data_IF_461559645930
#
_entry.id   IF_461559645930
#
_cell.length_a   1.000
_cell.length_b   1.000
_cell.length_c   1.000
_cell.angle_alpha   90.00
_cell.angle_beta   90.00
_cell.angle_gamma   90.00
#
_symmetry.space_group_name_H-M   'P 1'
#
loop_
_entity.id
_entity.type
_entity.pdbx_description
1 polymer ?
#
# COMPACT_ATOMS: atom_id res chain seq x y z
N UNK A 1 -9.82 44.23 11.49
CA UNK A 1 -9.97 43.44 10.44
C UNK A 1 -9.38 43.15 8.98
N UNK A 2 -8.19 43.79 9.01
CA UNK A 2 -7.41 43.66 7.70
C UNK A 2 -6.62 42.52 8.49
N UNK A 3 -5.99 43.33 9.91
CA UNK A 3 -5.03 41.98 10.31
C UNK A 3 -5.48 40.24 10.34
N UNK A 4 -6.56 39.95 10.61
CA UNK A 4 -7.89 38.33 10.78
C UNK A 4 -7.54 38.22 9.41
N UNK A 5 -7.41 38.67 8.09
CA UNK A 5 -7.76 38.39 7.12
C UNK A 5 -6.44 37.80 6.52
N UNK A 6 -5.45 38.34 7.13
CA UNK A 6 -3.78 38.20 6.82
C UNK A 6 -3.60 36.95 6.99
N UNK A 7 -4.06 36.19 8.49
CA UNK A 7 -4.38 34.61 9.17
C UNK A 7 -4.34 33.96 8.39
N UNK A 8 -6.21 34.22 7.83
CA UNK A 8 -6.22 33.12 6.70
C UNK A 8 -5.75 32.89 5.59
N UNK A 9 -5.28 33.65 5.26
CA UNK A 9 -4.58 33.48 3.88
C UNK A 9 -3.27 32.93 3.87
N UNK A 10 -2.36 33.25 4.97
CA UNK A 10 -1.04 32.00 5.43
C UNK A 10 -1.39 30.75 5.60
N UNK A 11 -2.44 30.32 6.55
CA UNK A 11 -3.31 29.18 7.10
C UNK A 11 -3.40 28.13 5.52
N UNK A 12 -4.43 28.73 4.54
CA UNK A 12 -4.88 28.56 3.30
C UNK A 12 -3.08 27.74 2.57
N UNK A 13 -2.42 28.73 2.34
CA UNK A 13 -1.23 28.54 1.67
C UNK A 13 -0.02 27.02 2.32
N UNK A 14 -0.23 26.95 3.41
CA UNK A 14 0.72 26.26 4.21
C UNK A 14 -0.27 24.42 3.61
N UNK A 15 -1.76 24.95 3.99
CA UNK A 15 -2.45 23.52 3.55
C UNK A 15 -2.23 23.17 2.45
N UNK A 16 -2.00 24.33 1.47
CA UNK A 16 -2.23 23.53 -0.22
C UNK A 16 -0.82 23.12 -0.54
N UNK A 17 0.51 23.42 0.04
CA UNK A 17 2.03 22.97 0.13
C UNK A 17 1.51 21.83 1.10
N UNK A 18 1.35 21.51 1.95
CA UNK A 18 0.95 20.04 2.40
C UNK A 18 0.77 18.51 1.63
N UNK A 19 -0.50 19.32 1.05
CA UNK A 19 -1.16 18.51 0.27
C UNK A 19 -0.39 18.06 -1.13
N UNK A 20 0.01 19.18 -1.73
CA UNK A 20 0.76 18.94 -3.05
C UNK A 20 2.16 18.38 -2.55
N UNK A 21 2.54 18.27 -1.11
CA UNK A 21 4.07 17.15 -1.03
C UNK A 21 3.46 16.10 -0.81
N UNK A 22 2.12 15.60 -0.24
CA UNK A 22 2.22 14.59 0.25
C UNK A 22 1.29 14.26 -1.27
N UNK A 23 1.06 14.54 -1.72
CA UNK A 23 0.34 14.00 -3.18
C UNK A 23 1.53 13.57 -4.49
N UNK A 24 2.83 14.82 -4.18
CA UNK A 24 3.86 14.18 -4.54
C UNK A 24 4.70 12.54 -4.18
N UNK A 25 4.72 12.80 -2.96
CA UNK A 25 4.94 11.78 -1.67
C UNK A 25 4.56 10.10 -2.45
N UNK A 26 3.16 10.27 -2.29
CA UNK A 26 2.62 8.83 -2.78
C UNK A 26 2.72 8.15 -4.16
N UNK A 27 3.00 9.33 -4.65
CA UNK A 27 2.85 9.50 -6.34
C UNK A 27 4.35 8.42 -6.61
N UNK A 28 5.72 9.57 -5.89
CA UNK A 28 6.87 8.42 -5.99
C UNK A 28 6.71 7.04 -5.35
N UNK A 29 6.08 6.87 -4.30
CA UNK A 29 5.76 5.47 -2.76
C UNK A 29 5.38 4.59 -4.55
N UNK A 30 3.99 4.67 -5.02
CA UNK A 30 3.28 4.22 -6.14
C UNK A 30 4.13 4.15 -7.16
N UNK A 31 4.86 4.76 -7.55
CA UNK A 31 5.99 4.62 -8.77
C UNK A 31 6.67 3.18 -8.51
N UNK A 32 7.83 3.31 -7.68
CA UNK A 32 8.77 2.77 -7.21
C UNK A 32 8.35 1.31 -6.42
N UNK A 33 6.78 1.58 -5.57
CA UNK A 33 6.30 -0.45 -5.75
C UNK A 33 5.27 -0.91 -6.45
N UNK A 34 5.31 -0.09 -7.67
CA UNK A 34 4.66 -0.63 -8.85
C UNK A 34 6.40 -1.11 -9.83
N UNK A 35 7.26 -0.46 -9.99
CA UNK A 35 8.45 -0.83 -10.32
C UNK A 35 9.49 -2.41 -9.51
N UNK A 36 9.31 -2.46 -8.28
CA UNK A 36 9.48 -3.36 -7.69
C UNK A 36 8.62 -4.57 -7.74
N UNK A 37 7.39 -4.40 -7.89
CA UNK A 37 6.57 -5.65 -8.28
C UNK A 37 6.57 -6.23 -9.45
N UNK A 38 7.06 -5.39 -10.79
CA UNK A 38 7.57 -5.37 -11.79
C UNK A 38 8.35 -6.23 -11.99
N UNK A 39 9.82 -6.04 -11.25
CA UNK A 39 10.96 -6.58 -11.38
C UNK A 39 10.47 -8.22 -10.73
N UNK A 40 9.96 -8.11 -9.56
CA UNK A 40 9.87 -9.46 -8.98
C UNK A 40 9.07 -10.49 -9.47
N UNK A 41 7.90 -10.03 -10.68
CA UNK A 41 7.45 -10.60 -11.77
C UNK A 41 8.31 -11.20 -12.87
N UNK A 42 9.21 -10.34 -13.02
CA UNK A 42 10.12 -10.76 -14.19
C UNK A 42 10.99 -11.58 -13.57
N UNK A 43 11.70 -11.82 -12.48
CA UNK A 43 11.63 -12.84 -11.43
C UNK A 43 11.22 -14.33 -11.90
N UNK A 44 10.27 -13.96 -11.37
CA UNK A 44 9.21 -15.54 -11.67
C UNK A 44 9.38 -15.84 -13.03
N UNK A 45 8.50 -14.91 -13.93
CA UNK A 45 8.91 -15.55 -15.30
C UNK A 45 10.07 -15.90 -16.06
N UNK A 46 11.52 -15.47 -14.94
CA UNK A 46 12.89 -15.98 -15.89
C UNK A 46 12.85 -17.34 -15.28
N UNK A 47 12.40 -17.54 -14.36
CA UNK A 47 12.64 -18.88 -13.76
C UNK A 47 11.20 -20.08 -14.30
N UNK A 48 10.45 -19.71 -14.68
CA UNK A 48 9.43 -19.85 -15.36
C UNK A 48 9.69 -20.50 -16.41
N UNK A 49 10.77 -19.39 -17.49
CA UNK A 49 11.02 -19.78 -19.08
C UNK A 49 12.17 -20.85 -18.65
N UNK A 50 12.88 -20.93 -17.97
CA UNK A 50 13.79 -21.99 -18.00
C UNK A 50 12.87 -23.14 -17.58
N UNK A 51 12.28 -23.31 -16.66
CA UNK A 51 11.53 -24.69 -16.21
C UNK A 51 10.97 -25.19 -17.67
N UNK A 52 10.16 -24.46 -18.34
CA UNK A 52 9.16 -24.33 -20.02
C UNK A 52 10.39 -25.34 -20.72
N UNK A 53 11.05 -24.63 -20.81
CA UNK A 53 12.79 -25.17 -21.75
C UNK A 53 13.03 -26.19 -21.30
N UNK A 54 13.31 -26.38 -19.87
CA UNK A 54 14.04 -27.64 -19.51
C UNK A 54 12.59 -29.02 -19.71
N UNK A 55 11.41 -28.81 -19.64
CA UNK A 55 10.43 -29.59 -19.97
C UNK A 55 10.59 -30.19 -21.67
N UNK A 56 10.76 -28.84 -22.15
CA UNK A 56 10.34 -28.95 -23.93
C UNK A 56 11.79 -29.89 -24.16
N UNK A 57 13.01 -29.47 -23.80
CA UNK A 57 14.58 -30.20 -23.81
C UNK A 57 14.10 -31.58 -23.37
N UNK A 58 13.69 -31.68 -22.05
CA UNK A 58 13.94 -33.01 -21.38
C UNK A 58 12.84 -34.03 -22.26
N UNK A 59 11.84 -33.77 -23.13
CA UNK A 59 11.35 -34.49 -24.13
C UNK A 59 11.68 -34.59 -25.22
N UNK A 60 13.12 -33.47 -25.43
CA UNK A 60 14.13 -33.77 -27.18
C UNK A 60 15.22 -34.43 -26.67
N UNK A 61 16.06 -34.17 -25.24
CA UNK A 61 16.86 -34.44 -25.03
C UNK A 61 17.03 -35.77 -23.90
N UNK A 62 16.76 -37.11 -24.71
CA UNK A 62 17.73 -38.22 -24.30
C UNK A 62 18.98 -38.28 -24.92
N UNK A 63 19.60 -37.16 -25.53
CA UNK A 63 20.79 -37.53 -26.24
C UNK A 63 22.14 -36.31 -26.80
N UNK A 64 22.20 -34.74 -25.74
CA UNK A 64 23.10 -34.26 -25.48
C UNK A 64 23.60 -33.69 -24.15
N UNK A 65 25.03 -33.60 -23.98
CA UNK A 65 25.35 -33.25 -22.75
C UNK A 65 26.56 -31.98 -22.57
N UNK A 66 25.87 -30.96 -23.28
CA UNK A 66 26.53 -29.14 -23.38
C UNK A 66 25.32 -28.13 -22.82
N UNK A 67 24.00 -28.54 -21.95
CA UNK A 67 23.14 -27.62 -21.98
C UNK A 67 23.50 -27.33 -20.55
N UNK A 68 24.21 -28.16 -19.72
CA UNK A 68 24.01 -27.90 -18.23
C UNK A 68 24.57 -26.46 -17.66
N UNK A 69 25.54 -25.74 -18.50
CA UNK A 69 26.27 -25.44 -18.30
C UNK A 69 25.91 -23.38 -18.21
N UNK A 70 24.85 -23.31 -19.52
CA UNK A 70 23.69 -22.08 -19.25
C UNK A 70 22.97 -22.12 -18.67
N UNK A 71 22.58 -23.10 -18.49
CA UNK A 71 21.15 -23.36 -17.10
C UNK A 71 22.02 -22.77 -15.49
N UNK A 72 23.14 -23.30 -15.57
CA UNK A 72 23.65 -23.19 -14.31
C UNK A 72 24.22 -21.57 -13.92
N UNK A 73 24.51 -21.21 -14.72
CA UNK A 73 24.39 -19.49 -15.18
C UNK A 73 23.29 -18.47 -15.01
N UNK A 74 22.45 -19.09 -15.64
CA UNK A 74 21.07 -18.74 -15.36
C UNK A 74 20.28 -18.33 -13.87
N UNK A 75 20.71 -19.73 -13.55
CA UNK A 75 20.26 -19.69 -11.68
C UNK A 75 20.72 -18.83 -11.04
N UNK A 76 22.32 -19.18 -11.45
CA UNK A 76 22.99 -18.26 -10.06
C UNK A 76 22.93 -16.81 -10.46
N UNK A 77 22.23 -16.43 -11.93
CA UNK A 77 22.58 -15.06 -11.97
C UNK A 77 20.78 -14.27 -11.73
N UNK A 78 19.84 -15.33 -11.67
CA UNK A 78 18.47 -14.84 -11.08
C UNK A 78 19.27 -14.90 -9.21
N UNK A 79 19.53 -15.67 -8.89
CA UNK A 79 20.02 -16.12 -7.15
C UNK A 79 20.50 -14.30 -7.23
N UNK A 80 21.39 -13.93 -7.68
CA UNK A 80 21.94 -12.44 -7.67
C UNK A 80 21.14 -11.23 -8.20
N UNK A 81 20.02 -11.62 -8.98
CA UNK A 81 19.44 -10.37 -8.79
C UNK A 81 18.13 -10.37 -8.04
N UNK A 82 17.79 -11.78 -7.69
CA UNK A 82 16.83 -11.61 -5.72
C UNK A 82 17.37 -11.09 -4.77
N UNK A 83 18.97 -11.06 -4.56
CA UNK A 83 19.50 -10.85 -3.62
C UNK A 83 19.63 -8.64 -3.40
N UNK A 84 19.50 -8.56 -4.96
CA UNK A 84 19.69 -6.78 -5.45
C UNK A 84 18.65 -6.60 -4.75
N UNK A 85 17.29 -7.77 -5.16
CA UNK A 85 15.81 -6.69 -4.98
C UNK A 85 14.78 -7.21 -3.79
N UNK A 86 15.79 -7.77 -3.28
CA UNK A 86 15.68 -7.46 -2.14
C UNK A 86 16.09 -6.77 -0.96
N UNK A 87 17.39 -6.39 -1.23
CA UNK A 87 17.62 -5.28 -0.87
C UNK A 87 17.53 -3.84 -1.29
N UNK A 88 16.87 -4.00 -2.45
CA UNK A 88 16.05 -2.74 -2.74
C UNK A 88 14.81 -2.08 -1.74
N UNK A 89 14.18 -3.69 -1.79
CA UNK A 89 12.95 -3.44 -0.74
C UNK A 89 13.47 -2.93 0.25
N UNK A 90 14.32 -3.60 1.31
CA UNK A 90 15.07 -3.01 2.81
C UNK A 90 15.05 -1.69 2.46
N UNK A 91 15.79 -1.16 1.70
CA UNK A 91 16.09 -0.02 1.20
C UNK A 91 14.70 1.40 1.02
N UNK A 92 13.62 0.52 0.69
CA UNK A 92 11.94 0.67 0.40
C UNK A 92 11.51 1.37 1.43
N UNK A 93 11.56 -0.17 2.69
CA UNK A 93 10.76 -0.08 3.80
C UNK A 93 11.67 1.51 4.78
N UNK A 94 13.31 1.30 4.44
CA UNK A 94 13.76 2.14 5.39
C UNK A 94 13.84 3.98 4.64
N UNK A 95 13.17 4.00 3.46
CA UNK A 95 13.33 5.23 2.85
C UNK A 95 11.59 5.88 3.05
N UNK A 96 10.63 4.93 3.01
CA UNK A 96 9.30 5.15 2.15
C UNK A 96 8.49 4.20 4.17
N UNK A 97 9.13 3.40 4.46
CA UNK A 97 8.37 2.79 5.55
C UNK A 97 7.74 3.66 6.80
N UNK A 98 8.24 4.71 7.10
CA UNK A 98 7.65 5.72 7.74
C UNK A 98 6.75 6.65 7.09
N UNK A 99 7.15 7.21 6.17
CA UNK A 99 5.96 8.01 5.22
C UNK A 99 4.75 7.28 5.05
N UNK A 100 4.70 6.25 4.69
CA UNK A 100 3.39 5.18 4.60
C UNK A 100 2.84 4.81 6.38
N UNK A 101 3.45 5.40 7.01
CA UNK A 101 2.64 4.72 8.62
C UNK A 101 2.29 5.79 8.69
N UNK A 102 2.98 6.94 8.35
CA UNK A 102 1.79 8.61 8.91
C UNK A 102 0.90 8.45 7.93
N UNK A 103 1.17 8.24 6.48
CA UNK A 103 0.08 8.69 5.42
C UNK A 103 -0.92 7.91 5.58
N UNK A 104 -1.26 6.30 6.12
CA UNK A 104 -1.94 5.79 6.50
C UNK A 104 -2.82 6.33 7.90
N UNK A 105 -1.97 6.85 8.59
CA UNK A 105 -2.49 7.19 9.66
C UNK A 105 -3.45 8.82 9.32
N UNK A 106 -3.21 9.67 8.43
CA UNK A 106 -3.25 10.77 8.26
C UNK A 106 -4.00 10.51 7.28
N UNK A 107 -4.58 9.72 6.16
CA UNK A 107 -5.39 8.90 5.53
C UNK A 107 -6.88 8.60 6.91
N UNK A 108 -6.29 8.06 7.94
CA UNK A 108 -7.93 7.77 8.75
C UNK A 108 -8.34 9.22 9.19
N UNK A 109 -7.37 9.78 9.92
CA UNK A 109 -8.23 11.19 10.23
C UNK A 109 -8.56 12.03 9.17
N UNK A 110 -8.04 12.16 8.23
CA UNK A 110 -8.88 12.88 6.78
C UNK A 110 -10.28 12.40 6.88
N UNK A 111 -10.48 10.95 6.42
CA UNK A 111 -11.68 10.34 6.68
C UNK A 111 -12.41 10.45 7.35
N UNK A 112 -12.37 10.70 9.01
CA UNK A 112 -12.83 10.84 10.04
C UNK A 112 -13.62 12.47 9.62
N UNK A 113 -12.51 13.34 9.07
CA UNK A 113 -12.72 14.57 9.05
C UNK A 113 -13.71 14.99 7.89
N UNK A 114 -13.48 14.40 6.81
CA UNK A 114 -15.12 14.51 6.27
C UNK A 114 -16.59 13.88 6.79
N UNK A 115 -16.17 12.98 7.11
CA UNK A 115 -17.36 11.80 7.69
C UNK A 115 -17.87 13.19 8.79
N UNK A 116 -17.08 13.83 10.06
CA UNK A 116 -17.74 14.81 10.42
C UNK A 116 -18.40 15.97 9.80
N UNK A 117 -17.72 16.59 8.91
CA UNK A 117 -17.76 17.67 8.02
C UNK A 117 -19.41 16.88 7.02
N UNK A 118 -19.27 16.10 6.69
CA UNK A 118 -20.77 15.66 6.12
C UNK A 118 -21.84 15.46 6.96
N UNK A 119 -21.79 14.92 8.33
CA UNK A 119 -22.28 14.55 9.21
C UNK A 119 -23.09 16.29 9.90
N UNK A 120 -22.30 17.11 9.76
CA UNK A 120 -22.58 18.52 10.36
C UNK A 120 -23.82 19.64 9.09
N UNK A 121 -22.97 18.68 7.92
CA UNK A 121 -23.71 19.70 7.06
C UNK A 121 -25.40 19.20 6.35
N UNK A 122 -25.07 17.82 7.20
CA UNK A 122 -26.15 17.38 7.62
C UNK A 122 -27.48 17.73 8.06
N UNK A 123 -27.20 18.68 9.10
CA UNK A 123 -28.03 18.98 9.86
C UNK A 123 -28.59 20.84 9.47
N UNK A 124 -29.95 19.82 9.46
CA UNK A 124 -30.73 21.20 8.63
C UNK A 124 -30.71 22.56 9.13
N UNK A 125 -30.68 22.50 10.77
CA UNK A 125 -30.82 23.62 11.36
C UNK A 125 -29.74 24.67 11.19
N UNK A 126 -28.41 24.23 10.73
CA UNK A 126 -27.63 25.37 10.62
C UNK A 126 -27.62 26.58 9.04
N UNK A 127 -28.90 25.87 8.74
CA UNK A 127 -28.39 26.59 7.06
C UNK A 127 -28.72 28.10 7.22
N UNK A 128 -27.39 29.09 7.23
CA UNK A 128 -27.57 30.28 6.85
C UNK A 128 -26.87 30.41 5.69
N UNK A 129 -27.39 31.43 4.84
CA UNK A 129 -26.92 31.86 3.22
C UNK A 129 -24.93 32.14 2.82
N UNK A 130 -24.47 31.46 3.39
CA UNK A 130 -22.83 31.18 2.85
C UNK A 130 -22.50 29.57 1.90
N UNK A 131 -23.55 29.32 1.94
CA UNK A 131 -24.24 27.68 1.69
C UNK A 131 -23.24 27.46 0.25
N UNK A 132 -22.68 28.10 -0.89
CA UNK A 132 -22.83 28.10 -1.99
C UNK A 132 -20.71 27.90 -1.65
N UNK A 133 -20.25 29.02 -1.41
CA UNK A 133 -18.71 29.18 -0.86
C UNK A 133 -18.28 27.85 -0.40
N UNK A 134 -19.51 26.79 0.08
CA UNK A 134 -19.03 26.13 1.31
C UNK A 134 -19.12 24.82 0.63
N UNK A 135 -19.74 24.74 -0.15
CA UNK A 135 -20.47 23.46 -1.42
C UNK A 135 -19.15 23.31 -1.59
N UNK A 136 -18.67 24.38 -2.64
CA UNK A 136 -17.15 24.29 -3.37
C UNK A 136 -16.05 23.38 -2.34
N UNK A 137 -15.85 24.00 -1.28
CA UNK A 137 -14.99 24.03 -0.25
C UNK A 137 -14.95 22.01 0.12
N UNK A 138 -15.87 22.52 0.27
CA UNK A 138 -16.24 20.36 0.64
C UNK A 138 -16.54 19.62 -0.37
N UNK A 139 -16.30 19.97 -1.28
CA UNK A 139 -16.10 19.37 -2.67
C UNK A 139 -14.72 18.93 -3.06
N UNK A 140 -14.07 20.19 -2.99
CA UNK A 140 -12.32 20.05 -2.62
C UNK A 140 -11.92 18.91 -1.79
N UNK A 141 -12.58 19.11 -0.68
CA UNK A 141 -11.95 18.62 0.42
C UNK A 141 -12.08 16.64 0.21
N UNK A 142 -13.46 16.93 -0.05
CA UNK A 142 -14.02 15.23 -0.42
C UNK A 142 -13.13 14.74 -1.55
N UNK A 143 -12.82 15.27 -2.90
CA UNK A 143 -12.48 14.66 -3.76
C UNK A 143 -10.61 14.85 -3.59
N UNK A 144 -10.40 15.71 -2.74
CA UNK A 144 -9.10 15.76 -2.63
C UNK A 144 -8.20 14.11 -1.45
N UNK A 145 -9.48 14.23 -0.53
CA UNK A 145 -9.51 13.03 0.48
C UNK A 145 -9.34 11.79 -0.60
N UNK A 146 -10.62 11.45 -1.44
CA UNK A 146 -10.77 10.31 -2.08
C UNK A 146 -9.71 9.65 -2.97
N UNK A 147 -9.07 11.20 -3.81
CA UNK A 147 -7.79 10.97 -4.64
C UNK A 147 -6.61 10.09 -3.68
N UNK A 148 -6.39 10.93 -2.28
CA UNK A 148 -5.38 10.38 -1.44
C UNK A 148 -5.66 8.85 -1.12
N UNK A 149 -7.16 8.97 -0.52
CA UNK A 149 -7.47 6.98 -0.18
C UNK A 149 -6.77 6.22 -1.36
N UNK A 150 -7.39 6.69 -2.91
CA UNK A 150 -7.40 5.86 -3.87
C UNK A 150 -5.60 5.64 -4.33
N UNK A 151 -4.75 6.43 -3.75
CA UNK A 151 -3.86 6.14 -4.08
C UNK A 151 -3.20 5.42 -3.47
N UNK A 152 -3.27 6.04 -2.01
CA UNK A 152 -2.64 4.80 -0.74
C UNK A 152 -2.93 3.11 -0.65
N UNK A 153 -4.41 3.06 -1.34
CA UNK A 153 -4.94 1.76 -1.04
C UNK A 153 -3.94 1.36 -2.33
N UNK A 154 -3.69 1.85 -3.55
CA UNK A 154 -2.71 1.49 -4.76
C UNK A 154 -1.48 1.09 -4.13
N UNK A 155 -0.88 2.07 -3.35
CA UNK A 155 0.53 1.56 -2.75
C UNK A 155 0.37 0.39 -1.88
N UNK A 156 -0.84 0.21 -0.98
CA UNK A 156 -0.90 -0.94 -0.20
C UNK A 156 -1.10 -2.62 -1.23
N UNK A 157 -1.81 -2.16 -2.14
CA UNK A 157 -2.16 -3.15 -3.29
C UNK A 157 -0.78 -3.66 -3.88
N UNK A 158 0.41 -2.64 -4.65
CA UNK A 158 1.54 -2.97 -4.87
C UNK A 158 2.17 -3.82 -4.23
N UNK A 159 2.35 -3.13 -2.66
CA UNK A 159 3.55 -3.46 -1.81
C UNK A 159 2.86 -5.12 -1.52
N UNK A 160 1.76 -5.60 -1.12
CA UNK A 160 1.15 -6.60 -1.26
C UNK A 160 1.18 -7.96 -2.57
N UNK A 161 1.77 -7.31 -3.70
CA UNK A 161 1.59 -7.95 -4.99
C UNK A 161 3.13 -8.19 -4.92
N UNK A 162 4.26 -7.18 -4.76
CA UNK A 162 5.73 -7.69 -4.30
C UNK A 162 5.89 -8.61 -3.40
N UNK A 163 5.13 -8.58 -2.49
CA UNK A 163 5.04 -9.47 -1.01
C UNK A 163 4.73 -11.26 -1.28
N UNK A 164 3.66 -11.24 -2.62
CA UNK A 164 2.57 -11.91 -3.14
C UNK A 164 4.24 -12.94 -4.06
N UNK A 165 4.67 -12.24 -4.86
CA UNK A 165 5.84 -12.29 -6.11
C UNK A 165 6.78 -12.84 -5.43
N UNK A 166 7.17 -12.58 -4.35
CA UNK A 166 8.74 -13.33 -3.46
C UNK A 166 8.35 -14.50 -2.59
N UNK A 167 7.33 -14.66 -2.31
CA UNK A 167 6.76 -15.72 -1.96
C UNK A 167 6.78 -17.26 -2.85
N UNK A 168 6.14 -16.59 -4.39
CA UNK A 168 5.75 -17.27 -4.88
C UNK A 168 7.19 -17.72 -5.66
N UNK A 169 8.02 -17.02 -5.72
CA UNK A 169 9.57 -17.38 -6.03
C UNK A 169 10.02 -18.65 -5.18
N UNK A 170 9.57 -18.26 -4.02
CA UNK A 170 10.22 -19.90 -3.26
C UNK A 170 9.31 -21.17 -3.71
N UNK A 171 8.40 -20.92 -3.72
CA UNK A 171 7.20 -21.71 -4.44
C UNK A 171 7.46 -22.73 -5.93
N UNK A 172 7.76 -21.34 -7.20
CA UNK A 172 8.87 -21.77 -8.24
C UNK A 172 9.97 -22.81 -8.26
N UNK A 173 10.81 -21.99 -7.29
CA UNK A 173 11.92 -22.66 -6.93
C UNK A 173 11.99 -24.20 -6.33
N UNK A 174 10.85 -24.47 -5.23
CA UNK A 174 10.98 -25.90 -4.51
C UNK A 174 10.26 -26.69 -5.95
N UNK A 175 9.35 -26.13 -6.70
CA UNK A 175 8.66 -27.06 -8.23
C UNK A 175 10.02 -27.23 -8.72
N UNK A 176 10.68 -26.19 -9.11
CA UNK A 176 11.86 -26.80 -9.91
C UNK A 176 13.10 -27.83 -9.52
N UNK A 177 13.02 -27.77 -8.55
CA UNK A 177 14.17 -28.83 -7.57
C UNK A 177 14.05 -29.57 -7.40
N UNK A 178 12.29 -30.19 -7.52
CA UNK A 178 11.33 -31.64 -8.06
C UNK A 178 11.51 -32.20 -9.67
N UNK A 179 11.87 -31.43 -10.11
CA UNK A 179 12.28 -31.65 -11.69
C UNK A 179 13.82 -32.35 -11.94
N UNK A 180 14.12 -31.68 -11.61
CA UNK A 180 15.73 -31.64 -11.36
C UNK A 180 16.31 -33.02 -11.23
N UNK A 181 17.43 -33.61 -11.84
CA UNK A 181 17.86 -35.22 -11.30
C UNK A 181 18.55 -34.53 -9.79
N UNK A 182 18.30 -35.62 -9.43
CA UNK A 182 18.54 -35.64 -7.74
C UNK A 182 20.58 -35.47 -7.28
N UNK A 183 21.03 -35.75 -8.12
CA UNK A 183 22.61 -35.21 -8.12
C UNK A 183 23.09 -34.09 -9.21
N UNK A 184 22.41 -33.84 -9.55
CA UNK A 184 23.07 -32.67 -10.31
C UNK A 184 23.31 -31.41 -10.07
N UNK A 185 24.59 -30.45 -10.20
CA UNK A 185 25.08 -29.46 -9.63
C UNK A 185 23.57 -28.11 -10.11
N UNK A 186 22.96 -28.27 -11.07
CA UNK A 186 21.27 -27.67 -11.20
C UNK A 186 20.41 -27.50 -9.87
N UNK A 187 20.72 -28.90 -9.19
CA UNK A 187 19.71 -28.93 -8.11
C UNK A 187 20.32 -28.05 -6.83
N UNK A 188 21.89 -28.26 -6.73
CA UNK A 188 22.87 -27.38 -5.89
C UNK A 188 22.05 -26.17 -5.79
N UNK A 189 22.66 -25.55 -6.68
CA UNK A 189 22.39 -24.18 -6.73
C UNK A 189 20.91 -23.46 -6.80
N UNK A 190 19.83 -25.04 -7.01
CA UNK A 190 18.53 -24.13 -6.72
C UNK A 190 18.51 -24.31 -5.44
N UNK A 191 18.95 -25.23 -4.68
CA UNK A 191 18.42 -25.50 -3.08
C UNK A 191 19.20 -23.64 -2.35
N UNK A 192 20.16 -23.57 -2.92
CA UNK A 192 21.27 -22.54 -2.35
C UNK A 192 19.82 -21.20 -3.01
N UNK A 193 19.30 -21.11 -4.25
CA UNK A 193 18.50 -20.18 -4.08
C UNK A 193 17.21 -19.99 -3.53
N UNK A 194 16.32 -21.49 -2.85
CA UNK A 194 15.20 -21.67 -1.92
C UNK A 194 15.74 -21.68 -0.90
N UNK A 195 17.10 -21.48 -0.29
CA UNK A 195 17.59 -20.90 0.99
C UNK A 195 17.40 -19.59 1.21
N UNK A 196 18.62 -18.86 -0.16
CA UNK A 196 18.59 -17.40 0.40
C UNK A 196 17.03 -17.24 0.53
N UNK A 197 16.03 -17.10 -1.14
CA UNK A 197 14.54 -16.69 -0.80
C UNK A 197 14.07 -17.25 0.68
N UNK A 198 14.38 -18.40 1.45
CA UNK A 198 13.65 -18.82 2.37
C UNK A 198 14.15 -18.13 3.75
N UNK A 199 15.40 -17.97 3.72
CA UNK A 199 15.73 -16.94 4.83
C UNK A 199 15.62 -15.31 4.32
N UNK A 200 15.92 -14.94 3.18
CA UNK A 200 15.66 -13.20 3.48
C UNK A 200 14.18 -13.06 3.71
N UNK A 201 12.93 -13.68 3.29
CA UNK A 201 12.00 -13.46 3.95
C UNK A 201 11.30 -11.87 3.20
N UNK A 202 11.60 -11.71 2.05
CA UNK A 202 11.68 -10.21 2.17
C UNK A 202 9.60 -10.01 1.64
N UNK A 203 10.11 -8.87 2.58
CA UNK A 203 8.49 -7.98 2.95
C UNK A 203 8.44 -6.65 2.78
N UNK A 204 7.57 -6.03 2.57
CA UNK A 204 7.42 -4.53 2.66
C UNK A 204 6.82 -4.29 3.77
N UNK A 205 7.37 -3.05 4.46
CA UNK A 205 6.70 -2.64 6.32
C UNK A 205 6.94 -1.75 6.28
N UNK A 206 5.77 -0.97 6.92
CA UNK A 206 5.79 -0.08 7.23
C UNK A 206 6.77 0.33 8.79
N UNK A 207 7.90 0.97 8.15
CA UNK A 207 8.98 1.28 9.69
C UNK A 207 9.07 0.20 10.62
N UNK A 208 8.61 -1.59 10.21
CA UNK A 208 8.76 -2.30 11.12
C UNK A 208 7.56 -2.07 11.64
N UNK A 209 6.18 -1.00 12.12
CA UNK A 209 5.12 -1.19 12.86
C UNK A 209 4.39 -2.55 12.01
N UNK A 210 4.20 -2.38 11.02
CA UNK A 210 2.88 -3.29 10.58
C UNK A 210 3.91 -4.00 9.09
N UNK A 211 3.66 -4.83 8.29
CA UNK A 211 3.86 -5.51 6.88
C UNK A 211 2.61 -4.90 5.97
N UNK A 212 3.33 -4.47 5.20
CA UNK A 212 1.88 -3.49 4.34
C UNK A 212 1.15 -5.19 3.61
N UNK A 213 0.03 -5.04 4.31
CA UNK A 213 -0.87 -6.41 3.16
C UNK A 213 -1.93 -5.41 3.03
N UNK A 214 -3.19 -6.15 2.55
CA UNK A 214 -4.34 -5.90 1.80
C UNK A 214 -5.43 -5.85 3.99
N UNK A 215 -4.76 -6.75 4.11
CA UNK A 215 -5.61 -6.18 5.88
C UNK A 215 -5.22 -5.12 6.57
N UNK A 216 -4.67 -4.32 5.89
CA UNK A 216 -4.35 -3.14 6.49
C UNK A 216 -5.44 -2.05 5.83
N UNK A 217 -6.38 -2.28 5.00
CA UNK A 217 -7.34 -1.68 4.24
C UNK A 217 -8.44 -2.33 5.30
N UNK A 218 -8.89 -3.62 5.52
CA UNK A 218 -9.55 -3.90 6.36
C UNK A 218 -9.59 -3.03 7.43
N UNK A 219 -8.37 -2.79 8.38
CA UNK A 219 -8.49 -2.09 9.80
C UNK A 219 -8.67 -0.63 9.15
N UNK A 220 -8.41 -0.02 8.36
CA UNK A 220 -8.88 1.01 8.24
C UNK A 220 -10.65 1.12 8.09
N UNK A 221 -10.92 0.41 7.69
CA UNK A 221 -12.64 0.33 7.45
C UNK A 221 -12.84 -0.07 9.08
N UNK A 222 -12.49 -0.78 9.61
CA UNK A 222 -13.00 -1.30 10.53
C UNK A 222 -12.82 0.00 12.18
N UNK A 223 -11.59 0.97 11.98
CA UNK A 223 -11.77 1.99 12.42
C UNK A 223 -12.46 3.23 12.37
N UNK A 224 -12.69 2.90 10.92
CA UNK A 224 -13.82 4.33 10.11
C UNK A 224 -14.78 4.30 10.83
N UNK A 225 -15.44 2.49 11.01
CA UNK A 225 -16.98 2.49 11.01
C UNK A 225 -17.36 2.63 12.85
N UNK A 226 -16.26 1.90 13.62
CA UNK A 226 -15.86 2.28 14.78
C UNK A 226 -16.31 3.97 14.97
N UNK A 227 -15.35 4.50 14.81
CA UNK A 227 -15.83 5.91 14.90
C UNK A 227 -17.06 6.61 14.33
N UNK A 228 -17.63 6.57 13.40
CA UNK A 228 -18.94 6.45 12.90
C UNK A 228 -19.94 6.28 13.96
N UNK A 229 -19.58 5.48 14.70
CA UNK A 229 -20.64 4.69 15.66
C UNK A 229 -20.87 5.98 16.28
N UNK A 230 -19.59 6.16 16.92
CA UNK A 230 -19.31 7.24 18.30
C UNK A 230 -19.34 8.17 17.68
N UNK A 231 -19.50 8.86 16.84
CA UNK A 231 -19.95 10.07 15.99
C UNK A 231 -21.35 10.17 16.57
N UNK A 232 -22.31 8.77 15.88
CA UNK A 232 -23.98 9.47 15.94
C UNK A 232 -24.30 8.86 17.18
N UNK A 233 -23.50 8.55 18.06
CA UNK A 233 -24.51 8.18 19.25
C UNK A 233 -24.10 9.90 20.12
N UNK A 234 -22.85 10.60 19.98
CA UNK A 234 -22.47 11.80 20.68
C UNK A 234 -23.60 13.08 19.68
N UNK A 235 -23.86 12.81 18.51
CA UNK A 235 -24.55 13.74 17.77
C UNK A 235 -26.29 13.47 18.14
N UNK A 236 -26.58 11.99 18.68
CA UNK A 236 -28.12 12.46 18.95
C UNK A 236 -27.85 12.33 20.52
N UNK A 237 -26.86 12.60 21.24
CA UNK A 237 -26.96 12.97 22.69
C UNK A 237 -27.52 14.68 22.64
N UNK A 238 -26.50 15.31 22.38
CA UNK A 238 -26.81 16.33 21.89
C UNK A 238 -27.97 17.38 21.33
N UNK A 239 -29.16 16.47 20.82
CA UNK A 239 -30.01 16.81 20.39
C UNK A 239 -31.18 16.81 21.57
N UNK A 240 -30.44 15.50 22.14
CA UNK A 240 -31.53 15.13 23.29
C UNK A 240 -31.51 16.51 24.44
N UNK A 241 -30.38 17.22 24.82
CA UNK A 241 -30.25 17.70 25.78
C UNK A 241 -30.57 19.30 25.10
N UNK A 242 -30.58 19.55 23.85
CA UNK A 242 -31.37 20.60 23.35
C UNK A 242 -32.93 20.68 23.33
N UNK A 243 -33.76 19.72 22.90
CA UNK A 243 -34.91 19.76 23.74
C UNK A 243 -35.46 19.69 25.07
N UNK A 244 -34.82 18.82 25.96
CA UNK A 244 -35.01 19.47 27.30
C UNK A 244 -34.85 21.07 27.90
N UNK A 245 -33.83 21.26 27.29
CA UNK A 245 -33.38 22.86 27.89
C UNK A 245 -34.93 23.82 26.98
N UNK A 246 -34.99 23.44 25.77
CA UNK A 246 -36.74 24.11 25.50
C UNK A 246 -37.93 23.99 26.36
N UNK A 247 -38.03 23.14 26.77
CA UNK A 247 -39.37 22.70 27.48
C UNK A 247 -39.02 23.47 29.13
N UNK A 248 -37.73 23.50 29.34
CA UNK A 248 -37.90 24.37 30.73
C UNK A 248 -38.14 25.90 30.50
N UNK A 249 -38.07 26.66 29.60
CA UNK A 249 -37.75 28.10 28.94
C UNK A 249 -39.59 28.40 28.63
N UNK A 250 -40.55 27.30 28.76
CA UNK A 250 -41.49 27.83 27.78
C UNK A 250 -42.55 27.70 29.17
N UNK A 251 -42.27 27.00 30.93
CA UNK A 251 -43.03 27.26 32.26
C UNK A 251 -42.37 28.46 32.80
#
# INVERSE_FOLDING_TARGET
MMELSKGKDQLFFVKYIGYYHCFLSILVELHFASALRKRYKKINMLLLKTTDLQNILNNFIAHYGTTGVDNLRSIKEVTDYYLLLSELVDIFNKLFGWQIFLLTESTIIQILLVLNTVMLSLDSSQHSLDALHDLGDLFFVVAGAACLIFFQVMVILYCEDVNKESRNTLKICYNLQESVQMNSEEKKELAILCDVVGLLKTRTTASGFYTINKNVISRVFAYIFSYSIVLIQFSRQSLTDQSASSNETNL
#
